data_IF_494167348031
#
_entry.id   IF_494167348031
#
_cell.length_a   1.000
_cell.length_b   1.000
_cell.length_c   1.000
_cell.angle_alpha   90.00
_cell.angle_beta   90.00
_cell.angle_gamma   90.00
#
_symmetry.space_group_name_H-M   'P 1'
#
loop_
_entity.id
_entity.type
_entity.pdbx_description
1 polymer ?
#
# COMPACT_ATOMS: atom_id res chain seq x y z
N UNK A 1 17.98 25.61 -5.11
CA UNK A 1 17.03 24.94 -6.02
C UNK A 1 17.60 23.17 -5.92
N UNK A 2 17.47 22.87 -5.09
CA UNK A 2 17.59 21.35 -4.46
C UNK A 2 16.82 20.44 -5.52
N UNK A 3 17.78 20.23 -6.71
CA UNK A 3 17.64 19.56 -8.06
C UNK A 3 17.27 17.76 -7.41
N UNK A 4 15.94 17.59 -6.94
CA UNK A 4 15.51 16.37 -7.30
C UNK A 4 16.38 15.33 -7.76
N UNK A 5 16.75 14.60 -6.91
CA UNK A 5 17.53 13.32 -7.60
C UNK A 5 16.67 12.61 -9.11
N UNK A 6 17.65 12.40 -9.89
CA UNK A 6 16.46 12.22 -10.96
C UNK A 6 16.26 10.75 -10.67
N UNK A 7 15.37 10.33 -10.69
CA UNK A 7 14.61 8.64 -9.99
C UNK A 7 15.09 7.83 -11.39
N UNK A 8 16.16 7.31 -11.18
CA UNK A 8 16.54 6.36 -12.23
C UNK A 8 15.15 5.15 -12.34
N UNK A 9 14.61 4.71 -14.07
CA UNK A 9 14.27 3.76 -14.19
C UNK A 9 14.39 2.29 -13.12
N UNK A 10 15.42 1.95 -12.75
CA UNK A 10 16.02 1.18 -11.45
C UNK A 10 15.51 1.26 -9.96
N UNK A 11 14.91 2.51 -10.00
CA UNK A 11 14.61 2.57 -8.63
C UNK A 11 13.09 2.53 -8.33
N UNK A 12 12.13 2.70 -9.80
CA UNK A 12 10.80 2.62 -10.27
C UNK A 12 10.73 0.83 -10.67
N UNK A 13 11.58 0.15 -10.51
CA UNK A 13 11.57 -1.40 -10.80
C UNK A 13 11.69 -1.55 -9.16
N UNK A 14 12.23 -1.28 -8.23
CA UNK A 14 12.80 -1.80 -7.11
C UNK A 14 11.29 -1.23 -6.17
N UNK A 15 10.76 -0.34 -6.31
CA UNK A 15 9.61 0.07 -5.56
C UNK A 15 8.98 -1.07 -6.27
N UNK A 16 8.24 -0.80 -7.28
CA UNK A 16 7.28 -2.12 -8.12
C UNK A 16 7.16 -3.49 -7.42
N UNK A 17 8.72 -3.97 -7.63
CA UNK A 17 8.73 -5.27 -7.10
C UNK A 17 8.39 -5.54 -6.00
N UNK A 18 8.98 -4.90 -4.93
CA UNK A 18 8.77 -4.80 -3.82
C UNK A 18 7.59 -5.01 -3.08
N UNK A 19 6.36 -3.64 -3.79
CA UNK A 19 5.04 -3.66 -3.48
C UNK A 19 4.23 -4.65 -4.08
N UNK A 20 4.74 -5.39 -5.30
CA UNK A 20 3.99 -6.34 -5.73
C UNK A 20 4.27 -7.72 -4.95
N UNK A 21 5.49 -7.81 -4.38
CA UNK A 21 6.36 -8.82 -3.82
C UNK A 21 5.38 -9.07 -2.44
N UNK A 22 5.03 -7.89 -1.87
CA UNK A 22 4.42 -7.98 -0.70
C UNK A 22 3.18 -8.37 -0.87
N UNK A 23 2.23 -7.27 -1.96
CA UNK A 23 1.06 -7.34 -1.91
C UNK A 23 0.35 -9.12 -2.08
N UNK A 24 1.69 -9.55 -3.23
CA UNK A 24 1.20 -10.97 -3.30
C UNK A 24 1.02 -11.83 -1.98
N UNK A 25 2.02 -11.78 -1.43
CA UNK A 25 2.36 -12.16 0.05
C UNK A 25 1.26 -12.52 1.00
N UNK A 26 0.80 -11.30 0.97
CA UNK A 26 -0.62 -10.40 2.44
C UNK A 26 -1.80 -11.42 1.64
N UNK A 27 -1.83 -11.57 0.16
CA UNK A 27 -3.26 -11.70 -0.35
C UNK A 27 -2.74 -13.44 -0.08
N UNK A 28 -2.02 -13.99 -0.26
CA UNK A 28 -2.23 -15.09 0.08
C UNK A 28 -1.98 -15.84 1.12
N UNK A 29 -1.42 -15.11 2.19
CA UNK A 29 -2.01 -15.22 3.81
C UNK A 29 -3.28 -15.25 4.00
N UNK A 30 -3.90 -14.06 3.35
CA UNK A 30 -5.99 -13.77 3.73
C UNK A 30 -6.09 -15.02 2.76
N UNK A 31 -5.80 -15.58 1.60
CA UNK A 31 -6.61 -17.02 1.28
C UNK A 31 -6.49 -18.52 2.22
N UNK A 32 -4.81 -18.13 2.77
CA UNK A 32 -4.55 -19.42 4.00
C UNK A 32 -5.28 -19.29 4.97
N UNK A 33 -5.38 -18.47 5.62
CA UNK A 33 -6.21 -17.76 7.31
C UNK A 33 -7.42 -18.21 6.43
N UNK A 34 -8.45 -17.74 5.40
CA UNK A 34 -9.88 -18.09 5.31
C UNK A 34 -9.90 -19.46 4.86
N UNK A 35 -9.24 -20.21 4.15
CA UNK A 35 -8.93 -21.58 4.40
C UNK A 35 -8.96 -22.75 5.31
N UNK A 36 -7.62 -22.04 6.33
CA UNK A 36 -8.00 -22.56 7.37
C UNK A 36 -9.19 -22.26 8.53
N UNK A 37 -9.42 -21.28 8.21
CA UNK A 37 -11.35 -20.78 8.67
C UNK A 37 -12.28 -21.57 8.53
N UNK A 38 -12.43 -22.10 7.40
CA UNK A 38 -13.47 -22.67 6.64
C UNK A 38 -12.86 -24.40 7.25
N UNK A 39 -11.92 -24.90 7.13
CA UNK A 39 -11.85 -25.84 7.67
C UNK A 39 -11.66 -27.05 9.33
N UNK A 40 -11.36 -25.55 10.08
CA UNK A 40 -11.30 -25.94 11.31
C UNK A 40 -12.35 -24.90 12.46
N UNK A 41 -13.25 -24.28 12.14
CA UNK A 41 -14.23 -23.13 12.35
C UNK A 41 -13.23 -21.94 12.88
N UNK A 42 -14.13 -20.77 13.68
CA UNK A 42 -13.67 -19.74 13.79
C UNK A 42 -12.43 -20.16 15.06
N UNK A 43 -10.90 -19.18 14.37
CA UNK A 43 -9.72 -19.16 15.08
C UNK A 43 -8.96 -18.16 15.12
N UNK A 44 -7.84 -18.48 16.14
CA UNK A 44 -6.92 -16.93 16.12
C UNK A 44 -6.35 -16.94 14.61
N UNK A 45 -6.61 -17.63 13.50
CA UNK A 45 -6.47 -17.71 11.94
C UNK A 45 -7.13 -16.03 11.44
N UNK A 46 -8.58 -15.95 11.97
CA UNK A 46 -9.46 -14.90 11.18
C UNK A 46 -8.36 -13.27 12.02
N UNK A 47 -7.78 -13.03 13.02
CA UNK A 47 -7.65 -12.64 13.83
C UNK A 47 -5.86 -11.66 12.89
N UNK A 48 -5.70 -12.66 12.26
CA UNK A 48 -4.11 -12.70 11.66
C UNK A 48 -5.16 -12.52 9.81
N UNK A 49 -5.75 -12.62 9.68
CA UNK A 49 -6.58 -12.90 8.10
C UNK A 49 -7.17 -11.09 8.20
N UNK A 50 -7.27 -10.48 9.17
CA UNK A 50 -7.19 -8.64 9.41
C UNK A 50 -6.21 -8.03 9.36
N UNK A 51 -5.42 -8.64 10.06
CA UNK A 51 -4.08 -8.07 10.07
C UNK A 51 -3.46 -7.87 8.90
N UNK A 52 -3.70 -9.19 8.45
CA UNK A 52 -3.04 -9.25 6.57
C UNK A 52 -3.74 -8.34 5.92
N UNK A 53 -5.10 -7.90 5.88
CA UNK A 53 -5.98 -7.14 5.23
C UNK A 53 -5.55 -5.65 5.53
N UNK A 54 -5.54 -5.07 6.61
CA UNK A 54 -5.22 -3.99 6.77
C UNK A 54 -3.56 -3.63 6.57
N UNK A 55 -2.72 -4.91 6.34
CA UNK A 55 -1.13 -4.68 5.58
C UNK A 55 -1.38 -4.47 4.06
N UNK A 56 -2.28 -4.92 3.35
CA UNK A 56 -2.89 -5.00 2.37
C UNK A 56 -3.72 -4.22 1.61
N UNK A 57 -3.97 -3.38 2.24
CA UNK A 57 -4.79 -1.60 2.20
C UNK A 57 -3.37 -0.56 2.61
N UNK A 58 -2.55 -1.08 3.31
CA UNK A 58 -1.74 -0.10 3.52
C UNK A 58 -0.56 -0.36 2.63
N UNK A 59 -0.43 -0.81 1.63
CA UNK A 59 0.33 -1.29 0.52
C UNK A 59 -0.28 -0.73 -0.90
N UNK A 60 -1.35 -0.41 -0.71
CA UNK A 60 -2.38 0.31 -1.83
C UNK A 60 -2.33 1.28 -2.01
N UNK A 61 -2.30 2.09 -0.38
CA UNK A 61 -2.33 3.23 -0.42
C UNK A 61 -1.27 3.84 -0.84
N UNK A 62 -0.03 2.93 -0.18
CA UNK A 62 1.35 3.34 -0.48
C UNK A 62 1.90 3.52 -2.12
N UNK A 63 1.43 2.49 -3.24
CA UNK A 63 1.32 2.15 -4.38
C UNK A 63 0.76 3.61 -5.16
N UNK A 64 -0.89 4.04 -4.33
CA UNK A 64 -1.66 5.13 -5.09
C UNK A 64 -0.49 6.32 -4.87
N UNK A 65 -0.24 6.25 -3.70
CA UNK A 65 0.84 7.79 -3.15
C UNK A 65 2.28 7.82 -4.07
N UNK A 66 2.68 6.83 -4.14
CA UNK A 66 3.91 6.66 -5.60
C UNK A 66 3.44 6.63 -6.87
N UNK A 67 2.45 6.70 -7.07
CA UNK A 67 1.84 7.09 -8.66
C UNK A 67 1.74 8.75 -8.81
N UNK A 68 1.01 8.76 -7.67
CA UNK A 68 0.74 10.15 -7.52
C UNK A 68 2.09 11.20 -7.37
N UNK A 69 2.80 10.57 -6.50
CA UNK A 69 4.44 11.71 -6.51
C UNK A 69 5.19 11.08 -7.77
N UNK A 70 5.07 10.04 -8.27
CA UNK A 70 5.62 9.92 -9.91
C UNK A 70 5.08 10.84 -11.32
N UNK A 71 3.32 10.64 -10.98
CA UNK A 71 2.73 12.35 -11.68
C UNK A 71 3.33 13.46 -11.92
N UNK A 72 3.74 13.82 -10.55
CA UNK A 72 3.90 15.13 -10.21
C UNK A 72 5.43 15.29 -10.49
N UNK A 73 6.14 14.82 -10.26
CA UNK A 73 7.50 14.61 -10.77
C UNK A 73 7.64 14.56 -12.35
N UNK A 74 6.57 14.37 -13.08
CA UNK A 74 6.70 13.99 -14.65
C UNK A 74 5.94 15.22 -15.13
N UNK A 75 4.99 16.07 -14.63
CA UNK A 75 4.25 17.14 -15.02
C UNK A 75 5.19 18.23 -14.60
N UNK A 76 6.38 18.18 -13.52
CA UNK A 76 7.03 19.25 -13.10
C UNK A 76 6.06 20.26 -12.38
N UNK A 77 4.97 20.37 -12.22
CA UNK A 77 3.88 21.22 -11.48
C UNK A 77 3.49 20.37 -10.09
N UNK A 78 4.02 21.69 -8.60
CA UNK A 78 3.73 21.22 -7.57
C UNK A 78 2.23 21.49 -7.30
N UNK A 79 1.77 20.33 -6.92
CA UNK A 79 0.59 20.21 -6.27
C UNK A 79 0.10 20.76 -5.12
N UNK A 80 -0.69 22.07 -5.32
CA UNK A 80 -0.81 22.65 -4.60
C UNK A 80 -1.72 22.09 -3.18
N UNK A 81 -2.85 21.37 -3.84
CA UNK A 81 -3.87 20.35 -2.23
C UNK A 81 -2.57 19.10 -2.08
N UNK A 82 -1.72 18.56 -2.27
CA UNK A 82 -0.87 17.40 -2.41
C UNK A 82 -1.28 17.32 -0.33
N UNK A 83 -1.07 17.83 -0.02
CA UNK A 83 -0.95 17.73 1.92
C UNK A 83 -2.10 17.61 1.99
N UNK A 84 -3.55 17.75 1.64
CA UNK A 84 -5.15 17.69 1.60
C UNK A 84 -5.16 16.16 1.01
N UNK A 85 -4.82 15.34 -0.18
CA UNK A 85 -4.86 13.98 -0.27
C UNK A 85 -4.14 13.64 0.67
N UNK A 86 -2.89 13.52 0.90
CA UNK A 86 -1.99 12.56 1.87
C UNK A 86 -3.00 12.77 3.27
N UNK A 87 -3.74 13.61 3.58
CA UNK A 87 -4.36 13.64 5.00
C UNK A 87 -5.68 12.91 4.93
N UNK A 88 -6.50 12.71 3.61
CA UNK A 88 -7.28 12.11 3.40
C UNK A 88 -7.11 10.47 3.30
N UNK A 89 -5.92 10.34 2.29
CA UNK A 89 -5.55 8.79 2.45
C UNK A 89 -5.25 8.41 4.16
N UNK A 90 -4.31 9.02 4.89
CA UNK A 90 -4.03 8.86 5.96
C UNK A 90 -5.11 8.56 6.64
N UNK A 91 -6.39 9.37 6.83
CA UNK A 91 -7.44 9.22 7.02
C UNK A 91 -8.18 8.07 7.14
N UNK A 92 -8.23 7.71 5.80
CA UNK A 92 -9.03 6.50 5.39
C UNK A 92 -8.08 5.17 6.20
N UNK A 93 -7.00 5.29 5.83
CA UNK A 93 -6.26 4.20 7.00
C UNK A 93 -6.59 4.14 8.37
N UNK A 94 -6.83 5.24 8.90
CA UNK A 94 -7.14 5.30 10.10
C UNK A 94 -8.50 5.04 10.60
N UNK A 95 -9.04 5.07 9.36
CA UNK A 95 -10.86 4.44 9.78
C UNK A 95 -10.68 2.99 9.34
N UNK A 96 -9.72 2.56 8.62
CA UNK A 96 -9.56 0.86 8.93
C UNK A 96 -8.78 0.10 9.81
N UNK A 97 -7.78 0.65 10.06
CA UNK A 97 -7.23 0.55 11.58
C UNK A 97 -8.15 0.44 13.00
N UNK A 98 -9.13 1.38 12.99
CA UNK A 98 -9.89 1.67 14.37
C UNK A 98 -10.96 0.01 14.24
#
# INVERSE_FOLDING_TARGET
>A
MEQSPILGPIFHARVISLSSALFLLDYLFIVSAYSHTIARGASVQIVFGFEYSILLVSIILTVIKYILHTIEIRTGEQWENKGVFMLYSDLILGFIRV
#
